data_IF_050716617844
#
_entry.id   IF_050716617844
#
_cell.length_a   1.000
_cell.length_b   1.000
_cell.length_c   1.000
_cell.angle_alpha   90.00
_cell.angle_beta   90.00
_cell.angle_gamma   90.00
#
_symmetry.space_group_name_H-M   'P 1'
#
loop_
_entity.id
_entity.type
_entity.pdbx_description
1 polymer ?
#
# COMPACT_ATOMS: atom_id res chain seq x y z
N UNK A 1 8.76 -1.98 20.74
CA UNK A 1 8.74 -1.67 19.28
C UNK A 1 9.17 -2.74 18.63
N UNK A 2 8.83 -3.13 17.72
CA UNK A 2 8.79 -4.68 16.73
C UNK A 2 9.89 -4.33 15.99
N UNK A 3 10.99 -5.74 16.03
CA UNK A 3 12.05 -5.45 15.09
C UNK A 3 11.48 -5.96 13.99
N UNK A 4 12.43 -6.00 12.41
CA UNK A 4 12.54 -6.08 11.46
C UNK A 4 11.79 -7.63 10.99
N UNK A 5 12.06 -8.81 11.51
CA UNK A 5 11.75 -10.18 11.64
C UNK A 5 10.41 -10.15 12.27
N UNK A 6 10.18 -9.69 13.17
CA UNK A 6 8.58 -9.09 14.12
C UNK A 6 7.51 -8.86 13.15
N UNK A 7 8.29 -7.71 12.11
CA UNK A 7 7.51 -7.14 11.26
C UNK A 7 6.65 -8.19 10.22
N UNK A 8 7.92 -8.44 9.38
CA UNK A 8 7.90 -9.45 8.51
C UNK A 8 7.16 -10.84 8.99
N UNK A 9 7.29 -11.62 10.17
CA UNK A 9 6.20 -12.08 10.44
C UNK A 9 4.90 -12.84 10.75
N UNK A 10 4.55 -11.46 11.34
CA UNK A 10 3.39 -11.05 11.87
C UNK A 10 2.59 -10.93 10.89
N UNK A 11 2.95 -9.56 9.62
CA UNK A 11 2.18 -9.65 8.22
C UNK A 11 2.23 -10.96 7.55
N UNK A 12 2.90 -12.07 7.54
CA UNK A 12 3.11 -12.85 7.25
C UNK A 12 1.66 -14.16 7.66
N UNK A 13 2.12 -14.14 8.82
CA UNK A 13 1.09 -14.76 9.59
C UNK A 13 -0.51 -14.52 9.54
N UNK A 14 -0.75 -13.35 9.50
CA UNK A 14 -1.86 -12.66 9.27
C UNK A 14 -2.43 -12.90 8.46
N UNK A 15 -1.23 -12.96 7.20
CA UNK A 15 -2.50 -13.21 5.73
C UNK A 15 -2.69 -14.89 5.26
N UNK A 16 -1.77 -15.80 6.20
CA UNK A 16 -1.71 -16.93 5.99
C UNK A 16 -2.87 -17.53 7.09
N UNK A 17 -2.96 -16.90 8.28
CA UNK A 17 -4.77 -17.51 8.58
C UNK A 17 -5.85 -17.28 8.19
N UNK A 18 -5.81 -16.36 7.04
CA UNK A 18 -6.49 -15.97 5.71
C UNK A 18 -6.36 -16.77 4.63
N UNK A 19 -6.23 -17.60 4.72
CA UNK A 19 -5.47 -18.50 3.11
C UNK A 19 -5.00 -18.70 2.41
N UNK A 20 -3.58 -17.35 3.04
CA UNK A 20 -3.28 -16.95 1.69
C UNK A 20 -2.17 -18.02 1.67
N UNK A 21 -1.09 -18.15 0.40
CA UNK A 21 0.34 -19.15 0.62
C UNK A 21 1.14 -18.02 0.44
N UNK A 22 2.27 -18.99 1.80
CA UNK A 22 3.28 -17.49 1.52
C UNK A 22 4.35 -17.94 0.47
N UNK A 23 4.94 -17.03 -0.63
CA UNK A 23 5.56 -16.97 -1.36
C UNK A 23 7.60 -16.54 -1.06
N UNK A 24 8.24 -16.81 -1.84
CA UNK A 24 9.44 -17.08 -1.29
C UNK A 24 9.92 -15.40 -1.84
N UNK A 25 10.63 -14.77 -1.89
CA UNK A 25 11.48 -13.39 -2.13
C UNK A 25 11.76 -14.30 -3.54
N UNK A 26 11.27 -13.67 -4.80
CA UNK A 26 11.62 -13.82 -6.08
C UNK A 26 13.22 -12.82 -6.17
N UNK A 27 13.83 -13.21 -7.33
CA UNK A 27 14.89 -12.27 -7.53
C UNK A 27 14.90 -11.11 -8.06
N UNK A 28 15.96 -10.27 -7.54
CA UNK A 28 15.69 -8.80 -7.84
C UNK A 28 16.09 -8.62 -9.49
N UNK A 29 16.63 -9.28 -10.13
CA UNK A 29 16.66 -9.29 -11.79
C UNK A 29 15.49 -10.27 -12.06
N UNK A 30 14.51 -9.32 -12.71
CA UNK A 30 13.51 -10.25 -13.31
C UNK A 30 13.51 -10.93 -14.13
N UNK A 31 13.26 -12.42 -14.35
CA UNK A 31 13.28 -13.32 -15.04
C UNK A 31 11.48 -13.17 -16.20
N UNK A 32 12.30 -12.69 -17.81
CA UNK A 32 10.95 -12.98 -18.48
C UNK A 32 10.68 -11.06 -18.51
N UNK A 33 10.18 -10.43 -18.17
CA UNK A 33 10.61 -9.09 -18.59
C UNK A 33 11.26 -8.20 -19.10
N UNK A 34 11.74 -7.68 -20.09
CA UNK A 34 12.80 -7.49 -20.62
C UNK A 34 12.83 -5.89 -20.75
N UNK A 35 11.22 -5.07 -19.98
CA UNK A 35 11.08 -3.94 -19.76
C UNK A 35 11.49 -3.26 -18.23
N UNK A 36 11.81 -4.20 -17.72
CA UNK A 36 12.34 -4.44 -16.37
C UNK A 36 13.23 -4.17 -16.29
N UNK A 37 14.36 -3.59 -15.69
CA UNK A 37 15.86 -4.04 -15.01
C UNK A 37 16.19 -4.80 -13.76
N UNK A 38 14.98 -4.16 -12.74
CA UNK A 38 15.04 -4.90 -11.26
C UNK A 38 13.17 -5.09 -11.29
N UNK A 39 13.27 -5.79 -9.99
CA UNK A 39 11.98 -6.18 -9.70
C UNK A 39 11.47 -5.04 -8.63
N UNK A 40 10.84 -3.90 -8.98
CA UNK A 40 10.33 -2.83 -8.36
C UNK A 40 9.07 -2.78 -6.99
N UNK A 41 8.60 -4.45 -7.28
CA UNK A 41 7.26 -3.86 -6.65
C UNK A 41 6.80 -5.62 -6.32
N UNK A 42 6.13 -6.01 -5.03
CA UNK A 42 5.86 -6.78 -5.05
C UNK A 42 4.91 -7.86 -5.78
N UNK A 43 4.22 -6.98 -6.83
CA UNK A 43 3.28 -7.33 -8.16
C UNK A 43 4.13 -7.68 -9.03
N UNK A 44 5.52 -7.48 -9.08
CA UNK A 44 6.21 -7.74 -10.54
C UNK A 44 6.59 -9.03 -10.98
N UNK A 45 6.47 -9.81 -9.87
CA UNK A 45 7.04 -11.57 -10.29
C UNK A 45 5.56 -12.40 -10.32
N UNK A 46 4.54 -12.05 -10.17
CA UNK A 46 3.00 -12.21 -9.94
C UNK A 46 2.46 -11.82 -11.36
N UNK A 47 2.99 -10.69 -11.93
CA UNK A 47 2.46 -10.46 -13.65
C UNK A 47 1.63 -11.67 -14.20
N UNK A 48 2.59 -12.87 -14.86
CA UNK A 48 1.93 -13.53 -15.25
C UNK A 48 0.88 -14.40 -14.59
N UNK A 49 0.72 -14.66 -13.06
CA UNK A 49 -0.76 -14.43 -12.80
C UNK A 49 -1.89 -14.02 -13.19
N UNK A 50 -1.83 -12.92 -13.19
CA UNK A 50 -2.68 -11.71 -13.02
C UNK A 50 -3.14 -11.63 -14.58
N UNK A 51 -2.31 -11.29 -15.79
CA UNK A 51 -2.32 -12.15 -17.12
C UNK A 51 -2.67 -12.75 -17.22
N UNK A 52 -2.91 -14.18 -16.49
CA UNK A 52 -3.75 -15.82 -17.20
C UNK A 52 -2.87 -16.01 -18.10
N UNK A 53 -1.36 -15.60 -18.11
CA UNK A 53 -0.04 -15.85 -18.93
C UNK A 53 0.14 -17.94 -18.01
N UNK A 54 0.17 -17.73 -16.41
CA UNK A 54 -0.11 -18.86 -15.51
C UNK A 54 -1.06 -19.29 -14.76
N UNK A 55 -1.14 -20.51 -14.58
CA UNK A 55 -2.02 -21.05 -13.27
C UNK A 55 -1.26 -20.55 -11.94
N UNK A 56 -1.57 -19.68 -10.87
CA UNK A 56 -1.27 -19.59 -9.39
C UNK A 56 -1.08 -20.48 -8.98
N UNK A 57 -0.68 -20.73 -7.68
CA UNK A 57 -0.09 -21.80 -6.77
C UNK A 57 -1.58 -21.91 -5.72
N UNK A 58 -2.00 -20.61 -5.79
CA UNK A 58 -2.92 -20.46 -4.63
C UNK A 58 -3.62 -18.97 -5.58
N UNK A 59 -5.03 -18.60 -4.80
CA UNK A 59 -5.81 -17.65 -5.52
C UNK A 59 -5.49 -16.68 -4.57
N UNK A 60 -5.29 -17.34 -3.34
CA UNK A 60 -4.56 -15.88 -2.24
C UNK A 60 -2.76 -16.17 -1.80
N UNK A 61 -2.18 -14.92 -2.22
CA UNK A 61 -0.80 -15.04 -1.99
C UNK A 61 -0.17 -14.26 -0.91
N UNK A 62 1.14 -14.53 -0.47
CA UNK A 62 1.45 -13.27 0.31
C UNK A 62 2.63 -13.40 -0.16
N UNK A 63 3.82 -12.42 0.34
CA UNK A 63 5.34 -12.31 -0.34
C UNK A 63 5.75 -11.18 0.78
N UNK A 64 7.00 -11.37 1.64
CA UNK A 64 7.97 -10.31 1.30
C UNK A 64 8.87 -10.22 0.30
N UNK A 65 8.98 -9.13 -0.43
CA UNK A 65 8.93 -9.08 -1.41
C UNK A 65 10.92 -7.97 -1.42
N UNK A 66 11.50 -8.89 -1.98
CA UNK A 66 12.38 -7.96 -2.11
C UNK A 66 12.70 -6.67 -2.93
N UNK A 67 12.86 -5.51 -3.40
CA UNK A 67 12.99 -4.58 -4.35
C UNK A 67 13.79 -3.85 -4.32
N UNK A 68 13.84 -3.23 -5.81
CA UNK A 68 14.92 -2.20 -6.32
C UNK A 68 14.78 -1.20 -7.39
N UNK A 69 14.49 0.11 -6.34
CA UNK A 69 14.03 1.11 -7.75
C UNK A 69 14.97 1.97 -7.72
N UNK A 70 15.28 2.25 -9.13
CA UNK A 70 16.58 3.01 -9.66
C UNK A 70 15.81 4.41 -9.85
N UNK A 71 14.57 4.80 -9.91
CA UNK A 71 13.99 6.32 -10.27
C UNK A 71 13.95 6.71 -8.64
N UNK A 72 13.72 6.45 -7.76
CA UNK A 72 14.13 7.24 -6.51
C UNK A 72 15.47 7.60 -6.26
N UNK A 73 16.42 7.18 -6.66
CA UNK A 73 17.47 7.29 -6.13
C UNK A 73 17.86 8.81 -5.73
N UNK A 74 17.31 10.02 -6.33
CA UNK A 74 17.44 11.56 -6.43
C UNK A 74 16.84 11.80 -5.03
N UNK A 75 16.06 11.10 -4.52
CA UNK A 75 15.14 11.29 -3.45
C UNK A 75 15.46 10.24 -2.12
N UNK A 76 16.64 9.29 -2.41
CA UNK A 76 17.06 9.14 -1.03
C UNK A 76 18.17 9.99 -0.08
N UNK A 77 17.65 10.00 1.23
CA UNK A 77 18.26 11.14 2.15
C UNK A 77 16.89 11.59 2.35
N UNK A 78 15.78 11.92 2.04
CA UNK A 78 14.53 11.82 2.87
C UNK A 78 14.06 10.94 4.09
N UNK A 79 13.25 10.74 4.90
CA UNK A 79 13.02 10.12 6.01
C UNK A 79 12.10 8.19 5.05
N UNK A 80 11.88 8.78 4.17
CA UNK A 80 11.18 7.45 3.37
C UNK A 80 11.20 6.82 2.46
N UNK A 81 12.33 7.50 1.31
CA UNK A 81 12.95 7.02 0.00
C UNK A 81 14.23 5.88 0.07
N UNK A 82 13.98 4.92 -0.24
CA UNK A 82 14.70 3.68 -0.03
C UNK A 82 14.81 3.14 -1.36
N UNK A 83 16.48 2.80 -2.18
CA UNK A 83 16.43 2.28 -3.47
C UNK A 83 16.41 0.30 -3.52
N UNK A 84 16.80 0.68 -2.16
CA UNK A 84 16.73 -0.84 -1.40
C UNK A 84 15.81 -0.97 -0.98
N UNK A 85 14.14 -1.87 -0.62
CA UNK A 85 13.63 -2.28 -0.01
C UNK A 85 12.86 -3.64 0.54
N UNK A 86 12.11 -4.06 1.57
CA UNK A 86 11.05 -5.42 1.50
C UNK A 86 9.42 -4.58 1.23
N UNK A 87 8.95 -4.97 0.17
CA UNK A 87 7.33 -5.36 -0.16
C UNK A 87 7.10 -5.62 0.44
N UNK A 88 6.20 -5.62 1.72
CA UNK A 88 5.58 -7.15 2.17
C UNK A 88 3.74 -6.72 1.16
N UNK A 89 3.05 -8.36 0.97
CA UNK A 89 1.84 -8.01 0.29
C UNK A 89 0.84 -8.90 0.09
N UNK A 90 0.26 -9.06 0.19
CA UNK A 90 -0.98 -9.78 -0.03
C UNK A 90 -2.02 -9.30 -1.30
N UNK A 91 -2.06 -10.51 -2.22
CA UNK A 91 -2.40 -10.56 -3.61
C UNK A 91 -3.35 -11.59 -3.60
N UNK A 92 -4.74 -11.28 -4.21
CA UNK A 92 -5.50 -11.72 -4.66
C UNK A 92 -6.21 -12.10 -6.41
N UNK A 93 -6.19 -13.39 -6.64
CA UNK A 93 -5.97 -13.96 -8.15
C UNK A 93 -7.36 -14.13 -8.84
N UNK A 94 -8.50 -13.45 -8.57
CA UNK A 94 -9.63 -13.09 -9.02
C UNK A 94 -10.58 -14.51 -7.21
N UNK A 95 -10.50 -13.74 -6.45
CA UNK A 95 -10.51 -14.33 -5.08
C UNK A 95 -11.31 -12.99 -4.38
N UNK A 96 -11.24 -12.33 -3.33
CA UNK A 96 -11.29 -11.26 -3.06
C UNK A 96 -10.75 -9.93 -3.66
N UNK A 97 -11.92 -8.65 -3.11
CA UNK A 97 -11.50 -7.49 -4.18
C UNK A 97 -11.47 -6.72 -2.83
N UNK A 98 -11.77 -5.37 -3.39
CA UNK A 98 -11.61 -3.91 -2.55
C UNK A 98 -11.99 -4.20 -0.89
N UNK A 99 -12.99 -4.49 -0.73
CA UNK A 99 -13.70 -4.67 0.73
C UNK A 99 -12.88 -5.62 1.30
N UNK A 100 -12.48 -6.64 1.39
CA UNK A 100 -11.54 -7.53 2.18
C UNK A 100 -10.43 -7.23 2.38
N UNK A 101 -9.88 -6.36 1.01
CA UNK A 101 -8.82 -5.93 1.22
C UNK A 101 -8.45 -4.67 2.21
N UNK A 102 -9.12 -3.72 2.11
CA UNK A 102 -9.27 -2.85 2.67
C UNK A 102 -9.73 -2.96 4.37
N UNK A 103 -10.31 -3.86 4.62
CA UNK A 103 -10.14 -4.39 5.98
C UNK A 103 -9.44 -4.73 6.61
N UNK A 104 -9.12 -5.85 5.84
CA UNK A 104 -7.80 -6.78 6.15
C UNK A 104 -6.67 -5.57 6.86
N UNK A 105 -6.57 -4.58 5.69
CA UNK A 105 -5.40 -3.77 5.67
C UNK A 105 -5.51 -3.00 6.96
N UNK A 106 -6.31 -2.10 7.39
CA UNK A 106 -6.99 -2.00 8.19
C UNK A 106 -7.02 -2.07 9.87
N UNK A 107 -7.59 -3.72 9.69
CA UNK A 107 -7.55 -4.57 10.99
C UNK A 107 -5.76 -4.59 11.35
N UNK A 108 -5.26 -5.10 10.30
CA UNK A 108 -3.55 -5.25 10.28
C UNK A 108 -2.82 -4.44 10.74
N UNK A 109 -3.33 -3.41 10.40
CA UNK A 109 -1.72 -1.96 11.18
C UNK A 109 -2.94 -1.88 12.57
N UNK A 110 -4.53 -1.60 12.69
CA UNK A 110 -4.67 -1.25 14.16
C UNK A 110 -4.48 -2.47 15.21
N UNK A 111 -4.78 -3.81 14.87
CA UNK A 111 -5.04 -4.44 16.07
C UNK A 111 -3.53 -5.05 16.68
N UNK A 112 -3.51 -4.88 18.02
CA UNK A 112 -2.57 -4.86 19.12
C UNK A 112 -2.20 -6.76 18.93
N UNK A 113 -3.29 -7.36 18.66
CA UNK A 113 -3.21 -8.85 19.13
C UNK A 113 -2.57 -9.78 17.63
N UNK A 114 -3.01 -9.09 16.46
CA UNK A 114 -2.50 -9.43 15.52
C UNK A 114 -1.79 -9.17 14.61
N UNK A 115 -1.69 -7.41 14.25
CA UNK A 115 -1.05 -6.79 13.47
C UNK A 115 0.03 -5.64 14.32
N UNK A 116 -0.35 -4.58 13.96
CA UNK A 116 0.97 -3.83 14.69
C UNK A 116 0.55 -2.93 15.60
N UNK A 117 -0.69 -2.49 16.04
CA UNK A 117 -1.26 -1.65 17.05
C UNK A 117 -1.38 -0.50 17.06
N UNK A 118 -0.88 0.30 15.73
CA UNK A 118 -1.28 1.32 15.80
C UNK A 118 -1.91 1.93 15.69
N UNK A 119 -2.31 3.05 16.41
CA UNK A 119 -2.87 4.41 16.74
C UNK A 119 -4.67 4.59 15.57
N UNK A 120 -5.49 3.94 15.52
CA UNK A 120 -6.59 4.58 14.22
C UNK A 120 -6.78 5.66 13.93
N UNK A 121 -6.29 6.70 15.30
CA UNK A 121 -6.68 7.97 15.28
C UNK A 121 -5.54 9.09 13.95
N UNK A 122 -4.50 8.01 14.02
CA UNK A 122 -3.43 8.78 13.56
C UNK A 122 -3.58 8.10 11.37
N UNK A 123 -4.76 7.62 11.10
CA UNK A 123 -4.22 7.16 9.91
C UNK A 123 -5.54 8.18 9.12
N UNK A 124 -4.97 8.43 8.03
CA UNK A 124 -5.51 8.65 6.85
C UNK A 124 -5.93 8.12 5.62
N UNK A 125 -7.08 7.46 5.28
CA UNK A 125 -7.17 6.98 4.17
C UNK A 125 -7.14 8.06 2.26
N UNK A 126 -6.53 7.35 1.27
CA UNK A 126 -6.69 7.88 0.13
C UNK A 126 -7.69 7.02 -0.59
N UNK A 127 -8.27 7.57 -1.42
CA UNK A 127 -8.76 6.83 -2.75
C UNK A 127 -9.19 7.67 -4.03
N UNK A 128 -9.58 6.96 -5.38
CA UNK A 128 -9.39 7.41 -6.33
C UNK A 128 -10.55 8.45 -6.26
N UNK A 129 -10.55 9.56 -7.01
CA UNK A 129 -11.59 10.62 -7.21
C UNK A 129 -12.90 9.92 -7.54
N UNK A 130 -13.34 8.83 -8.59
CA UNK A 130 -14.16 8.45 -9.04
C UNK A 130 -14.87 7.29 -8.34
N UNK A 131 -14.08 6.27 -7.11
CA UNK A 131 -14.26 5.13 -6.34
C UNK A 131 -14.89 5.06 -5.01
N UNK A 132 -16.39 5.48 -5.40
CA UNK A 132 -17.03 5.65 -4.53
C UNK A 132 -17.50 4.19 -3.20
N UNK A 133 -17.06 3.17 -4.16
CA UNK A 133 -16.86 2.15 -3.43
C UNK A 133 -15.97 1.79 -2.17
N UNK A 134 -14.45 2.01 -2.98
CA UNK A 134 -13.18 2.31 -2.01
C UNK A 134 -14.12 2.77 -0.46
N UNK A 135 -14.27 5.06 -1.25
CA UNK A 135 -15.05 5.42 -0.13
C UNK A 135 -15.83 4.70 0.76
N UNK A 136 -16.97 4.11 0.45
CA UNK A 136 -18.17 3.61 1.32
C UNK A 136 -17.27 2.66 2.02
N UNK A 137 -16.95 1.74 2.24
CA UNK A 137 -15.83 0.91 2.68
C UNK A 137 -15.20 1.54 3.64
N UNK A 138 -14.08 2.34 3.40
CA UNK A 138 -13.84 3.55 4.66
C UNK A 138 -14.86 4.09 5.33
N UNK A 139 -15.56 4.66 4.93
CA UNK A 139 -16.49 5.71 5.29
C UNK A 139 -17.27 4.60 6.64
N UNK A 140 -18.24 3.81 5.47
CA UNK A 140 -19.52 2.95 6.85
C UNK A 140 -18.66 1.99 7.42
N UNK A 141 -18.24 1.02 6.66
CA UNK A 141 -17.82 -0.48 7.11
C UNK A 141 -16.46 -0.40 8.07
N UNK A 142 -15.41 0.54 7.99
CA UNK A 142 -14.45 0.32 8.89
C UNK A 142 -14.58 1.66 9.62
N UNK A 143 -15.28 2.81 9.29
CA UNK A 143 -15.62 3.58 10.36
C UNK A 143 -14.52 4.66 10.36
N UNK A 144 -13.92 4.96 9.71
CA UNK A 144 -12.95 6.36 8.99
C UNK A 144 -13.72 7.51 8.87
N UNK A 145 -13.56 8.30 9.70
CA UNK A 145 -14.17 9.96 9.60
C UNK A 145 -13.87 10.14 8.57
N UNK A 146 -15.04 11.02 7.65
CA UNK A 146 -14.90 11.33 6.28
C UNK A 146 -13.44 12.28 6.33
N UNK A 147 -13.08 13.38 7.08
CA UNK A 147 -12.52 14.28 7.28
C UNK A 147 -11.21 13.89 6.90
N UNK A 148 -10.72 12.19 7.16
CA UNK A 148 -9.98 11.77 6.88
C UNK A 148 -9.72 10.45 5.74
N UNK A 149 -10.60 10.99 4.83
CA UNK A 149 -10.74 10.35 3.29
C UNK A 149 -10.27 11.31 2.47
N UNK A 150 -9.99 11.25 1.81
CA UNK A 150 -8.91 12.31 0.90
C UNK A 150 -9.14 11.33 -0.43
N UNK A 151 -9.24 12.66 -1.56
CA UNK A 151 -9.76 11.58 -2.70
C UNK A 151 -8.71 12.41 -3.85
N UNK A 152 -7.96 12.21 -4.37
CA UNK A 152 -6.94 12.09 -5.33
C UNK A 152 -7.14 11.56 -6.85
N UNK A 153 -6.46 12.44 -8.09
CA UNK A 153 -6.76 11.62 -9.16
C UNK A 153 -5.89 10.75 -9.54
N UNK A 154 -5.25 10.10 -10.78
CA UNK A 154 -4.61 9.74 -11.57
C UNK A 154 -2.59 9.68 -10.99
N UNK A 155 -2.45 10.82 -10.19
CA UNK A 155 -0.84 11.60 -9.59
C UNK A 155 -1.15 11.12 -8.43
N UNK A 156 -1.85 10.31 -7.60
CA UNK A 156 -1.35 9.81 -6.17
C UNK A 156 -2.39 8.26 -6.42
N UNK A 157 -3.40 8.34 -6.42
CA UNK A 157 -4.24 7.16 -6.50
C UNK A 157 -5.03 6.15 -7.92
N UNK A 158 -3.75 6.42 -8.69
CA UNK A 158 -3.36 5.51 -9.55
C UNK A 158 -2.65 4.50 -9.95
N UNK A 159 -2.63 3.43 -9.85
CA UNK A 159 -1.24 2.20 -9.56
C UNK A 159 -0.95 1.94 -10.51
N UNK A 160 0.32 1.38 -11.55
CA UNK A 160 0.33 0.77 -12.49
C UNK A 160 -0.04 1.57 -14.23
N UNK A 161 0.58 0.74 -15.21
CA UNK A 161 0.93 -0.64 -15.23
C UNK A 161 3.10 -0.52 -14.62
N UNK A 162 3.45 -1.55 -13.83
CA UNK A 162 4.57 -1.64 -13.42
C UNK A 162 5.38 -2.33 -14.98
N UNK A 163 6.44 -1.49 -15.81
CA UNK A 163 6.91 -1.91 -16.92
C UNK A 163 5.95 -1.41 -18.44
N UNK A 164 5.98 -1.98 -19.23
CA UNK A 164 5.05 -1.49 -20.33
C UNK A 164 3.39 -1.75 -20.77
N UNK A 165 3.51 -3.66 -19.48
CA UNK A 165 1.99 -4.17 -19.56
C UNK A 165 2.05 -4.62 -17.94
N UNK A 166 0.49 -4.75 -17.73
CA UNK A 166 -0.09 -5.39 -16.86
C UNK A 166 -0.88 -4.45 -15.80
N UNK A 167 -1.22 -5.41 -14.60
CA UNK A 167 -2.95 -4.79 -14.33
C UNK A 167 -2.10 -3.45 -13.55
N UNK A 168 -3.10 -2.45 -13.94
CA UNK A 168 -3.49 -0.88 -13.69
C UNK A 168 -4.54 -0.79 -13.07
N UNK A 169 -4.78 0.14 -12.49
CA UNK A 169 -6.62 0.88 -11.75
C UNK A 169 -6.13 1.79 -11.05
N UNK A 170 -7.48 2.66 -10.49
CA UNK A 170 -7.61 3.27 -8.88
C UNK A 170 -7.07 2.50 -8.09
N UNK A 171 -5.89 2.90 -6.81
CA UNK A 171 -5.66 2.05 -5.77
C UNK A 171 -6.27 3.07 -4.82
N UNK A 172 -6.11 2.88 -3.49
CA UNK A 172 -6.34 3.33 -2.48
C UNK A 172 -5.41 2.78 -1.26
N UNK A 173 -4.68 3.84 -0.06
CA UNK A 173 -4.01 3.64 0.24
C UNK A 173 -4.11 4.04 1.86
N UNK A 174 -3.54 3.94 2.93
CA UNK A 174 -3.23 4.26 3.94
C UNK A 174 -2.11 5.16 4.27
N UNK A 175 -1.88 6.06 5.11
CA UNK A 175 -0.95 7.02 5.55
C UNK A 175 -1.04 7.05 7.01
N UNK A 176 0.10 7.00 7.58
CA UNK A 176 0.14 7.32 9.19
C UNK A 176 0.43 8.82 9.26
N UNK A 177 -0.30 9.32 9.97
CA UNK A 177 0.10 10.93 10.77
C UNK A 177 1.48 10.84 11.95
N UNK A 178 2.75 11.33 11.00
CA UNK A 178 3.74 10.78 12.31
C UNK A 178 3.88 12.33 13.59
N UNK A 179 2.69 13.27 13.13
CA UNK A 179 2.55 14.77 14.09
C UNK A 179 2.79 15.76 13.64
N UNK A 180 2.60 16.72 14.12
CA UNK A 180 2.64 18.34 13.57
C UNK A 180 4.20 18.83 13.40
N UNK A 181 4.71 18.32 14.17
CA UNK A 181 6.59 18.14 14.66
C UNK A 181 6.82 17.90 13.44
N UNK A 182 6.55 17.24 12.48
CA UNK A 182 7.41 16.81 10.97
C UNK A 182 6.82 17.55 9.76
N UNK A 183 5.68 17.98 9.97
CA UNK A 183 5.04 18.60 9.09
C UNK A 183 5.42 20.06 8.72
N UNK A 184 4.59 20.58 7.38
CA UNK A 184 4.91 21.82 7.06
C UNK A 184 4.19 22.69 8.07
N UNK A 185 3.66 22.77 8.98
CA UNK A 185 3.36 23.74 10.02
C UNK A 185 1.80 24.25 9.47
N UNK A 186 0.96 23.84 8.66
CA UNK A 186 0.19 24.35 8.02
C UNK A 186 -1.11 23.04 8.67
N UNK A 187 -2.15 23.71 9.42
CA UNK A 187 -2.84 22.66 9.65
C UNK A 187 -3.44 21.59 8.66
N UNK A 188 -4.24 20.34 9.18
CA UNK A 188 -4.58 19.32 8.11
C UNK A 188 -5.51 19.81 7.52
N UNK A 189 -5.80 19.66 6.06
CA UNK A 189 -7.13 20.00 5.30
C UNK A 189 -7.88 19.01 5.78
N UNK A 190 -9.57 19.55 5.59
CA UNK A 190 -10.48 18.07 5.73
C UNK A 190 -10.54 17.48 4.63
N UNK A 191 -10.76 16.30 4.70
CA UNK A 191 -10.65 15.45 3.59
C UNK A 191 -12.16 15.49 2.26
N UNK A 192 -12.63 15.96 2.70
CA UNK A 192 -14.26 16.41 2.03
C UNK A 192 -13.81 17.61 1.10
N UNK A 193 -12.51 18.40 1.29
CA UNK A 193 -12.29 19.43 0.62
C UNK A 193 -11.03 19.34 -0.25
N UNK A 194 -11.65 18.75 -1.49
CA UNK A 194 -10.43 18.41 -2.67
C UNK A 194 -9.59 18.99 -2.88
N UNK A 195 -9.62 20.20 -2.69
CA UNK A 195 -8.57 21.66 -3.14
C UNK A 195 -8.52 22.13 -2.48
N UNK A 196 -8.63 22.30 -1.25
CA UNK A 196 -8.31 22.96 0.22
C UNK A 196 -7.45 23.44 0.43
N UNK A 197 -6.69 24.43 1.12
CA UNK A 197 -5.54 24.69 1.18
C UNK A 197 -5.02 23.66 3.15
N UNK A 198 -3.64 23.66 3.26
CA UNK A 198 -3.51 22.57 4.36
C UNK A 198 -2.86 21.48 3.59
N UNK A 199 -2.53 20.78 5.19
CA UNK A 199 -1.55 20.01 4.95
C UNK A 199 -1.87 18.38 4.81
N UNK A 200 -1.93 17.49 4.17
CA UNK A 200 -2.46 16.46 3.76
C UNK A 200 -1.73 14.77 3.13
N UNK A 201 -2.20 13.48 2.95
CA UNK A 201 -1.45 12.77 2.91
C UNK A 201 -0.63 12.55 1.81
N UNK A 202 -0.82 13.26 0.74
CA UNK A 202 0.20 13.56 -0.45
C UNK A 202 0.86 14.84 -0.43
N UNK A 203 1.02 16.22 0.58
CA UNK A 203 1.24 17.27 0.69
C UNK A 203 3.33 16.48 0.47
N UNK A 204 3.81 17.67 -0.18
CA UNK A 204 5.13 17.54 0.32
C UNK A 204 6.18 17.80 1.88
N UNK A 205 5.72 16.79 3.02
CA UNK A 205 6.34 16.91 3.87
C UNK A 205 6.45 16.08 4.84
N UNK A 206 6.91 16.05 5.64
CA UNK A 206 7.53 14.33 6.41
C UNK A 206 6.35 13.85 7.42
N UNK A 207 4.97 14.79 7.10
CA UNK A 207 3.97 14.36 8.34
C UNK A 207 3.22 13.12 8.02
N UNK A 208 3.16 12.61 6.65
CA UNK A 208 2.55 11.45 6.41
C UNK A 208 2.97 10.71 5.62
N UNK A 209 2.90 9.03 6.35
CA UNK A 209 3.36 7.78 5.40
C UNK A 209 3.21 7.26 4.95
N UNK A 210 3.30 6.82 3.70
CA UNK A 210 2.19 5.51 3.29
C UNK A 210 2.48 4.61 3.78
N UNK A 211 1.55 3.50 4.79
CA UNK A 211 2.05 2.22 4.94
C UNK A 211 1.08 1.40 4.36
N UNK A 212 0.83 1.41 3.44
CA UNK A 212 -0.09 0.26 2.46
C UNK A 212 -0.88 0.85 1.34
N UNK A 213 -1.19 0.24 0.44
CA UNK A 213 -1.60 0.50 -1.02
C UNK A 213 -1.85 -0.58 -1.67
#
# INVERSE_FOLDING_TARGET
MLTGDQIRDRFRAFFEKRGHSALPSASLVPAGDPTLLFTSAGMVPLKPYFTAQQTPPSKRLTSCQKSFRTTDIDEVGDHKHLTFFEMLGNFSIGDYFKRDAIKWAWEFVTSKAEGYGLEPERFYATVYLDDEEAYGIWRDEVGVDPKRIHRYGNEANWWGPAGRTGPTGPCSELHYDFGAERGCGQPIRDGSDINGPGCHPNHECERFVELWN
#
